data_IF_997653391415
#
_entry.id   IF_997653391415
#
_cell.length_a   1.000
_cell.length_b   1.000
_cell.length_c   1.000
_cell.angle_alpha   90.00
_cell.angle_beta   90.00
_cell.angle_gamma   90.00
#
_symmetry.space_group_name_H-M   'P 1'
#
loop_
_entity.id
_entity.type
_entity.pdbx_description
1 polymer ?
#
# COMPACT_ATOMS: atom_id res chain seq x y z
N UNK A 1 -9.64 33.50 -4.55
CA UNK A 1 -8.39 33.24 -5.13
C UNK A 1 -8.82 31.53 -5.11
N UNK A 2 -7.25 31.45 -5.68
CA UNK A 2 -6.51 30.15 -5.68
C UNK A 2 -5.38 29.48 -4.77
N UNK A 3 -5.68 28.55 -4.14
CA UNK A 3 -4.34 27.88 -3.29
C UNK A 3 -4.58 26.80 -3.87
N UNK A 4 -2.65 26.18 -3.62
CA UNK A 4 -2.64 25.47 -4.30
C UNK A 4 -1.38 24.38 -3.33
N UNK A 5 -1.45 23.41 -2.88
CA UNK A 5 -0.43 22.85 -1.78
C UNK A 5 0.12 21.84 -2.85
N UNK A 6 1.54 21.58 -2.36
CA UNK A 6 2.26 20.75 -3.36
C UNK A 6 2.82 20.06 -2.55
N UNK A 7 2.55 18.29 -2.20
CA UNK A 7 3.17 17.47 -1.03
C UNK A 7 3.81 16.91 -1.65
N UNK A 8 5.40 16.74 -1.28
CA UNK A 8 6.41 15.89 -1.92
C UNK A 8 6.62 14.50 -1.64
N UNK A 9 6.69 13.16 -2.44
CA UNK A 9 7.26 11.81 -1.65
C UNK A 9 8.63 12.27 -1.55
N UNK A 10 8.63 11.05 -0.36
CA UNK A 10 10.14 11.27 0.40
C UNK A 10 10.90 10.11 -0.51
N UNK A 11 10.06 9.23 -1.13
CA UNK A 11 10.63 8.28 -1.80
C UNK A 11 10.32 7.85 -3.42
N UNK A 12 11.15 7.94 -4.39
CA UNK A 12 10.93 7.30 -5.81
C UNK A 12 9.56 6.20 -5.51
N UNK A 13 8.73 6.39 -6.37
CA UNK A 13 7.33 6.21 -6.36
C UNK A 13 6.72 6.26 -7.80
N UNK A 14 6.50 4.94 -8.22
CA UNK A 14 5.76 5.00 -9.36
C UNK A 14 4.47 4.53 -9.57
N UNK A 15 3.72 6.01 -10.21
CA UNK A 15 2.40 5.27 -10.61
C UNK A 15 2.15 5.36 -12.33
N UNK A 16 1.81 4.25 -12.31
CA UNK A 16 1.45 3.77 -13.81
C UNK A 16 0.38 4.48 -14.85
N UNK A 17 -0.66 5.11 -14.09
CA UNK A 17 -1.69 5.89 -14.45
C UNK A 17 -1.97 6.91 -13.50
N UNK A 18 -2.82 7.63 -14.05
CA UNK A 18 -3.28 8.96 -13.03
C UNK A 18 -3.86 9.84 -14.09
N UNK A 19 -5.17 10.39 -13.30
CA UNK A 19 -6.09 11.61 -13.41
C UNK A 19 -6.20 12.75 -12.57
N UNK A 20 -6.59 13.66 -12.85
CA UNK A 20 -7.02 14.52 -11.79
C UNK A 20 -8.20 14.50 -11.49
N UNK A 21 -8.51 14.58 -10.23
CA UNK A 21 -9.35 13.83 -9.64
C UNK A 21 -10.17 14.91 -8.12
N UNK A 22 -11.28 15.18 -8.03
CA UNK A 22 -11.66 15.87 -7.49
C UNK A 22 -11.97 15.41 -5.79
N UNK A 23 -11.60 16.47 -4.89
CA UNK A 23 -11.10 15.94 -3.12
C UNK A 23 -11.76 16.82 -2.42
N UNK A 24 -12.73 16.82 -1.63
CA UNK A 24 -13.09 17.56 -0.67
C UNK A 24 -13.19 19.45 -1.42
N UNK A 25 -14.14 19.46 -2.15
CA UNK A 25 -13.89 20.56 -2.67
C UNK A 25 -13.14 21.55 -3.87
N UNK A 26 -12.14 20.77 -3.81
CA UNK A 26 -10.61 20.75 -4.79
C UNK A 26 -10.51 19.83 -5.98
N UNK A 27 -9.37 19.88 -6.40
CA UNK A 27 -8.64 19.18 -7.24
C UNK A 27 -7.62 18.51 -7.27
N UNK A 28 -7.09 17.03 -6.66
CA UNK A 28 -6.03 16.62 -6.92
C UNK A 28 -5.32 16.28 -8.10
N UNK A 29 -3.80 16.26 -8.81
CA UNK A 29 -3.20 15.88 -8.98
C UNK A 29 -1.61 14.98 -9.07
N UNK A 30 -1.28 14.20 -9.48
CA UNK A 30 0.15 13.81 -9.65
C UNK A 30 0.50 14.85 -10.38
N UNK A 31 2.20 14.99 -9.86
CA UNK A 31 2.91 15.73 -10.52
C UNK A 31 3.98 14.83 -10.81
N UNK A 32 4.43 14.55 -12.04
CA UNK A 32 5.05 13.25 -12.35
C UNK A 32 6.45 14.02 -13.10
N UNK A 33 7.54 13.34 -13.02
CA UNK A 33 8.89 13.81 -13.59
C UNK A 33 9.51 12.80 -13.25
N UNK A 34 10.16 12.80 -15.28
CA UNK A 34 10.55 11.66 -15.34
C UNK A 34 10.50 10.10 -15.14
N UNK A 35 8.93 9.96 -15.37
CA UNK A 35 8.20 8.52 -15.01
C UNK A 35 7.77 8.35 -13.41
N UNK A 36 8.41 9.41 -12.30
CA UNK A 36 8.04 8.86 -11.18
C UNK A 36 7.31 10.06 -10.76
N UNK A 37 6.38 9.73 -9.75
CA UNK A 37 5.39 10.34 -8.59
C UNK A 37 6.25 10.99 -8.32
N UNK A 38 6.34 12.08 -8.43
CA UNK A 38 7.17 13.13 -7.14
C UNK A 38 6.26 14.17 -5.84
N UNK A 39 5.07 14.53 -6.66
CA UNK A 39 4.27 15.35 -5.58
C UNK A 39 2.71 15.11 -5.72
N UNK A 40 2.13 15.15 -4.89
CA UNK A 40 0.77 15.14 -4.77
C UNK A 40 0.32 16.65 -5.01
N UNK A 41 -0.23 17.36 -5.88
CA UNK A 41 -0.68 18.92 -6.20
C UNK A 41 -2.48 19.03 -5.92
N UNK A 42 -2.47 19.90 -4.87
CA UNK A 42 -4.05 20.19 -4.14
C UNK A 42 -4.31 21.02 -4.81
N UNK A 43 -5.31 21.75 -5.54
CA UNK A 43 -5.82 22.79 -6.00
C UNK A 43 -7.00 22.91 -5.23
N UNK A 44 -7.16 24.28 -4.85
CA UNK A 44 -8.59 24.69 -4.54
C UNK A 44 -8.99 26.11 -5.17
N UNK A 45 -10.02 26.30 -5.72
CA UNK A 45 -10.65 27.82 -6.39
C UNK A 45 -11.75 28.29 -5.71
N UNK A 46 -11.25 29.65 -5.83
CA UNK A 46 -12.42 30.72 -5.49
C UNK A 46 -12.51 30.59 -3.73
N UNK A 47 -11.43 31.05 -3.20
CA UNK A 47 -11.50 30.64 -1.80
C UNK A 47 -11.21 31.90 -1.24
N UNK A 48 -11.44 32.31 -0.03
CA UNK A 48 -11.90 33.56 0.81
C UNK A 48 -10.24 33.75 0.92
N UNK A 49 -9.91 35.52 0.69
CA UNK A 49 -8.95 36.03 0.92
C UNK A 49 -8.22 35.81 2.34
N UNK A 50 -9.22 35.73 3.56
CA UNK A 50 -8.48 35.31 4.90
C UNK A 50 -7.62 34.45 4.67
N UNK A 51 -8.14 32.97 4.12
CA UNK A 51 -7.04 32.26 4.53
C UNK A 51 -5.14 32.39 4.08
N UNK A 52 -5.48 33.54 3.13
CA UNK A 52 -4.07 33.92 2.94
C UNK A 52 -3.44 34.76 4.25
N UNK A 53 -1.49 34.49 4.10
CA UNK A 53 -1.12 35.19 5.36
C UNK A 53 -1.17 36.63 4.70
N UNK A 54 -1.45 37.59 6.11
CA UNK A 54 -1.58 38.95 6.04
C UNK A 54 -0.61 39.64 7.34
N UNK A 55 -0.25 40.61 6.18
CA UNK A 55 0.54 41.88 7.40
C UNK A 55 -0.12 42.91 8.40
N UNK A 56 -0.41 42.52 9.42
CA UNK A 56 -0.97 43.53 10.50
C UNK A 56 -0.28 44.72 10.36
N UNK A 57 -0.75 45.95 10.01
CA UNK A 57 0.27 46.80 9.86
C UNK A 57 0.11 47.19 11.86
N UNK A 58 1.50 48.04 12.06
CA UNK A 58 1.11 47.71 13.80
C UNK A 58 0.35 49.30 13.87
N UNK A 59 -0.94 49.70 15.17
CA UNK A 59 -1.40 51.01 15.42
C UNK A 59 -0.05 51.86 16.01
N UNK A 60 1.07 51.76 16.22
CA UNK A 60 2.22 52.81 16.96
C UNK A 60 3.32 52.16 16.09
N UNK A 61 4.00 53.62 15.99
CA UNK A 61 5.73 53.52 15.39
C UNK A 61 7.03 52.49 16.01
N UNK A 62 6.57 51.70 17.12
CA UNK A 62 7.71 50.76 17.79
C UNK A 62 7.34 49.48 17.41
N UNK A 63 6.52 48.71 16.90
CA UNK A 63 6.55 47.29 16.71
C UNK A 63 6.52 46.50 15.07
N UNK A 64 7.29 45.62 15.43
CA UNK A 64 7.62 44.45 14.13
C UNK A 64 6.16 44.16 13.63
N UNK A 65 6.34 44.41 11.87
CA UNK A 65 5.33 43.98 11.51
C UNK A 65 4.74 42.45 11.78
N UNK A 66 4.14 41.75 12.12
CA UNK A 66 3.08 40.36 12.73
C UNK A 66 2.55 39.97 11.27
N UNK A 67 3.37 38.74 11.14
CA UNK A 67 2.36 37.77 9.77
C UNK A 67 1.49 36.92 10.80
N UNK A 68 0.88 37.17 10.65
CA UNK A 68 -0.41 36.58 11.04
C UNK A 68 -0.97 35.43 10.46
N UNK A 69 -0.42 34.26 10.29
CA UNK A 69 -0.10 33.23 9.06
C UNK A 69 -0.87 31.98 9.80
N UNK A 70 -2.19 32.20 10.05
CA UNK A 70 -3.04 30.80 9.51
C UNK A 70 -3.99 30.48 8.64
N UNK A 71 -3.41 29.53 7.92
CA UNK A 71 -4.05 29.14 7.02
C UNK A 71 -4.97 27.70 7.07
N UNK A 72 -6.25 28.01 7.84
CA UNK A 72 -6.98 27.12 8.01
C UNK A 72 -7.12 25.74 7.54
N UNK A 73 -6.96 26.35 6.08
CA UNK A 73 -7.05 24.74 5.09
C UNK A 73 -6.03 23.96 5.05
N UNK A 74 -4.84 25.24 5.13
CA UNK A 74 -3.76 23.93 5.46
C UNK A 74 -4.11 23.02 6.68
N UNK A 75 -3.94 23.14 7.94
CA UNK A 75 -4.37 22.07 9.11
C UNK A 75 -5.24 21.41 8.52
N UNK A 76 -6.39 21.30 7.99
CA UNK A 76 -6.85 20.31 7.68
C UNK A 76 -6.27 19.53 6.43
N UNK A 77 -5.43 20.00 4.73
CA UNK A 77 -5.10 19.61 4.29
C UNK A 77 -4.27 18.29 4.88
N UNK A 78 -3.51 18.77 5.98
CA UNK A 78 -2.38 18.32 6.19
C UNK A 78 -2.93 16.78 6.96
N UNK A 79 -3.96 17.00 8.06
CA UNK A 79 -4.72 15.88 8.02
C UNK A 79 -4.81 15.24 7.78
N UNK A 80 -5.78 15.60 6.72
CA UNK A 80 -6.45 14.70 5.01
C UNK A 80 -5.30 13.86 4.87
N UNK A 81 -3.90 14.42 4.59
CA UNK A 81 -2.84 13.74 3.55
C UNK A 81 -1.96 12.51 4.65
N UNK A 82 -1.95 13.21 5.57
CA UNK A 82 -1.20 12.31 7.07
C UNK A 82 -2.15 10.98 6.98
N UNK A 83 -3.57 11.42 7.27
CA UNK A 83 -4.88 10.05 7.64
C UNK A 83 -4.70 9.36 6.04
N UNK A 84 -4.50 9.89 5.18
CA UNK A 84 -4.52 9.22 3.97
C UNK A 84 -3.08 8.32 3.48
N UNK A 85 -2.03 8.82 4.40
CA UNK A 85 -0.28 8.16 4.35
C UNK A 85 -0.56 7.01 5.04
N UNK A 86 -1.23 7.04 6.45
CA UNK A 86 -1.54 6.05 6.84
C UNK A 86 -2.05 5.07 6.84
N UNK A 87 -3.22 5.23 5.91
CA UNK A 87 -3.71 3.58 5.10
C UNK A 87 -3.39 3.64 4.20
N UNK A 88 -2.25 3.91 3.69
CA UNK A 88 -1.22 3.13 2.88
C UNK A 88 0.12 3.06 3.25
N UNK A 89 0.71 2.95 4.55
CA UNK A 89 1.67 2.96 5.03
C UNK A 89 0.91 1.26 5.58
N UNK A 90 -0.07 1.11 5.95
CA UNK A 90 -0.33 -0.51 6.45
C UNK A 90 0.15 -1.25 5.24
N UNK A 91 0.33 -1.10 4.02
CA UNK A 91 0.27 -2.15 2.79
C UNK A 91 1.75 -1.37 2.28
N UNK A 92 2.45 0.00 2.34
CA UNK A 92 3.60 0.03 1.54
C UNK A 92 4.59 0.74 2.85
N UNK A 93 5.82 1.07 2.45
CA UNK A 93 6.78 1.49 3.24
C UNK A 93 6.71 2.81 2.21
N UNK A 94 5.51 3.73 2.49
CA UNK A 94 5.45 5.28 1.79
C UNK A 94 5.59 5.88 2.85
N UNK A 95 6.53 7.23 2.52
CA UNK A 95 6.25 8.57 3.34
C UNK A 95 5.70 9.63 2.74
N UNK A 96 5.02 10.62 2.91
CA UNK A 96 4.74 11.75 2.61
C UNK A 96 5.49 12.60 3.45
N UNK A 97 5.88 14.03 2.70
CA UNK A 97 6.50 15.09 3.46
C UNK A 97 5.64 15.90 3.71
N UNK A 98 4.52 15.72 4.48
CA UNK A 98 3.90 16.82 5.14
C UNK A 98 3.79 17.63 6.14
N UNK A 99 4.96 17.53 6.78
CA UNK A 99 5.95 18.52 7.24
C UNK A 99 6.59 19.95 6.79
N UNK A 100 6.73 19.34 5.40
CA UNK A 100 7.42 20.48 4.53
C UNK A 100 6.72 20.46 3.12
N UNK A 101 5.50 21.00 3.89
CA UNK A 101 4.46 21.54 2.65
C UNK A 101 4.98 23.17 1.62
N UNK A 102 5.78 22.82 0.46
CA UNK A 102 6.69 23.64 -0.72
C UNK A 102 5.67 24.71 -0.46
N UNK A 103 5.48 25.64 -0.43
CA UNK A 103 4.98 27.43 -0.51
C UNK A 103 6.37 27.92 -1.43
N UNK A 104 6.30 27.81 -3.35
CA UNK A 104 7.15 28.63 -3.52
C UNK A 104 6.72 29.98 -3.63
N UNK A 105 7.95 30.71 -3.48
CA UNK A 105 8.31 32.30 -3.91
C UNK A 105 9.37 32.29 -4.44
N UNK A 106 9.90 32.89 -5.39
CA UNK A 106 10.98 32.81 -6.70
C UNK A 106 11.94 33.88 -6.36
N UNK A 107 13.07 33.92 -6.29
CA UNK A 107 14.07 34.89 -6.16
C UNK A 107 14.73 35.36 -7.85
N UNK A 108 15.11 36.77 -7.46
CA UNK A 108 15.32 37.05 -8.77
C UNK A 108 16.55 36.74 -9.91
N UNK A 109 17.97 36.38 -9.49
CA UNK A 109 18.80 36.25 -10.14
C UNK A 109 19.93 35.03 -10.20
N UNK A 110 20.17 34.73 -11.08
CA UNK A 110 20.87 33.71 -11.69
C UNK A 110 22.40 33.33 -10.69
N UNK A 111 22.97 34.83 -10.53
CA UNK A 111 24.31 34.08 -9.77
C UNK A 111 24.34 33.95 -8.51
N UNK A 112 23.62 33.39 -7.91
CA UNK A 112 24.02 33.06 -6.51
C UNK A 112 23.97 31.58 -6.27
N UNK A 113 23.51 30.64 -7.91
CA UNK A 113 22.93 29.56 -7.63
C UNK A 113 24.56 28.86 -8.12
N UNK A 114 25.44 29.44 -8.39
CA UNK A 114 26.70 29.01 -9.18
C UNK A 114 27.62 28.88 -8.00
N UNK A 115 27.47 28.83 -6.49
CA UNK A 115 28.30 28.83 -5.61
C UNK A 115 28.19 27.59 -4.90
N UNK A 116 27.15 26.99 -4.57
CA UNK A 116 27.31 25.55 -4.25
C UNK A 116 28.41 23.98 -4.98
N UNK A 117 29.13 24.04 -3.80
CA UNK A 117 29.93 22.94 -4.12
C UNK A 117 30.13 21.69 -3.77
N UNK A 118 28.63 21.98 -2.95
CA UNK A 118 28.68 20.31 -2.53
C UNK A 118 26.92 20.41 -2.66
N UNK A 119 26.59 19.57 -3.78
CA UNK A 119 24.64 19.99 -4.07
C UNK A 119 23.68 19.01 -2.90
N UNK A 120 24.90 17.68 -2.99
CA UNK A 120 23.95 16.71 -2.21
C UNK A 120 25.14 15.44 -2.01
N UNK A 121 25.36 14.88 -0.55
CA UNK A 121 26.04 13.76 -0.53
C UNK A 121 24.88 12.89 0.19
N UNK A 122 24.60 11.94 -0.50
CA UNK A 122 23.81 10.41 -0.15
C UNK A 122 24.57 9.57 -0.13
N UNK A 123 24.71 8.52 1.13
CA UNK A 123 25.04 7.34 1.52
C UNK A 123 23.86 6.53 1.89
N UNK A 124 22.65 6.22 0.80
CA UNK A 124 21.93 5.66 0.78
C UNK A 124 21.96 4.46 0.35
N UNK A 125 21.21 3.23 1.24
CA UNK A 125 21.65 2.19 0.09
C UNK A 125 20.12 2.48 -1.19
N UNK A 126 20.14 1.56 -2.56
CA UNK A 126 19.45 1.80 -3.53
C UNK A 126 18.10 1.47 -2.91
N UNK A 127 17.08 2.43 -2.48
CA UNK A 127 15.58 2.08 -2.41
C UNK A 127 15.09 1.72 -3.84
N UNK A 128 14.83 0.66 -3.85
CA UNK A 128 13.85 0.31 -5.11
C UNK A 128 12.53 1.53 -5.18
N UNK A 129 12.31 2.16 -6.60
CA UNK A 129 11.21 2.38 -6.55
C UNK A 129 9.96 1.85 -6.27
N UNK A 130 9.41 2.73 -5.57
CA UNK A 130 7.91 1.79 -4.84
C UNK A 130 6.65 1.46 -6.00
N UNK A 131 5.90 0.71 -6.60
CA UNK A 131 5.19 1.10 -7.28
C UNK A 131 3.82 1.18 -6.30
N UNK A 132 3.37 2.81 -6.57
CA UNK A 132 1.57 2.52 -5.48
C UNK A 132 0.54 2.47 -7.21
N UNK A 133 -0.52 2.13 -6.61
CA UNK A 133 -1.17 2.04 -8.03
C UNK A 133 -1.82 2.96 -7.68
N UNK A 134 -2.72 3.67 -8.25
CA UNK A 134 -3.54 5.39 -8.39
C UNK A 134 -4.64 4.88 -7.72
N UNK A 135 -5.45 3.79 -7.62
CA UNK A 135 -6.45 3.18 -7.30
C UNK A 135 -6.20 2.74 -5.73
N UNK A 136 -5.14 2.74 -5.28
CA UNK A 136 -5.02 2.90 -3.93
C UNK A 136 -4.64 4.27 -3.12
N UNK A 137 -4.33 5.51 -4.14
CA UNK A 137 -3.64 6.51 -3.54
C UNK A 137 -4.99 6.91 -3.53
N UNK A 138 -6.28 7.48 -4.63
CA UNK A 138 -7.79 7.98 -4.50
C UNK A 138 -8.22 7.31 -3.28
N UNK A 139 -8.76 5.87 -3.31
CA UNK A 139 -8.78 5.61 -1.77
C UNK A 139 -8.86 5.69 -1.33
N UNK A 140 -7.17 5.65 -0.50
CA UNK A 140 -6.84 6.20 0.29
C UNK A 140 -7.47 7.72 0.87
N UNK A 141 -7.31 8.41 -0.15
CA UNK A 141 -7.94 10.15 0.12
C UNK A 141 -9.60 9.83 0.09
N UNK A 142 -9.87 9.38 -0.19
CA UNK A 142 -11.31 9.31 0.04
C UNK A 142 -11.70 8.74 1.14
N UNK A 143 -11.17 7.40 1.40
CA UNK A 143 -11.05 7.19 3.13
C UNK A 143 -11.25 7.85 4.06
N UNK A 144 -10.28 8.69 3.88
CA UNK A 144 -9.42 10.17 4.94
C UNK A 144 -10.15 10.93 4.58
N UNK A 145 -11.72 11.15 4.15
CA UNK A 145 -12.46 12.33 4.08
C UNK A 145 -13.37 11.51 5.17
N UNK A 146 -13.53 10.46 5.59
CA UNK A 146 -14.69 9.94 6.39
C UNK A 146 -13.96 9.12 7.60
N UNK A 147 -13.15 8.75 8.15
CA UNK A 147 -12.11 7.99 8.78
C UNK A 147 -11.03 8.77 8.93
N UNK A 148 -10.52 9.33 10.60
CA UNK A 148 -8.90 8.95 10.48
C UNK A 148 -8.46 7.70 10.64
N UNK A 149 -7.46 7.59 9.77
CA UNK A 149 -6.16 6.95 9.31
C UNK A 149 -5.69 5.70 10.68
N UNK A 150 -5.27 4.61 10.35
CA UNK A 150 -4.85 3.55 11.06
C UNK A 150 -3.31 3.94 11.68
N UNK A 151 -3.62 5.62 12.52
CA UNK A 151 -2.12 5.78 12.63
C UNK A 151 -1.58 4.60 14.31
N UNK A 152 -1.92 4.41 14.60
CA UNK A 152 -1.61 3.58 15.84
C UNK A 152 -1.07 2.44 15.41
N UNK A 153 -1.59 1.48 14.47
CA UNK A 153 -1.19 0.49 14.15
C UNK A 153 0.43 0.51 12.89
N UNK A 154 0.50 1.75 12.37
CA UNK A 154 0.80 2.53 11.59
C UNK A 154 2.55 2.74 12.48
N UNK A 155 2.50 3.29 13.36
CA UNK A 155 3.27 3.52 13.93
C UNK A 155 3.97 2.04 14.36
N UNK A 156 3.39 1.13 14.70
CA UNK A 156 4.73 -0.04 15.10
C UNK A 156 5.06 -0.95 13.85
N UNK A 157 4.25 -0.66 12.91
CA UNK A 157 4.92 -1.55 11.48
C UNK A 157 5.44 -0.78 10.69
N UNK A 158 5.80 0.69 10.71
CA UNK A 158 6.67 1.23 9.86
C UNK A 158 8.19 0.79 10.57
N UNK A 159 8.17 1.10 12.52
CA UNK A 159 8.78 0.83 12.81
C UNK A 159 9.85 -0.15 12.50
N UNK A 160 8.86 -1.32 12.77
CA UNK A 160 8.75 -2.77 13.07
C UNK A 160 9.83 -3.17 11.54
N UNK A 161 9.31 -2.73 10.19
CA UNK A 161 9.94 -2.97 8.72
C UNK A 161 10.81 -1.76 8.83
N UNK A 162 11.81 -0.80 9.24
CA UNK A 162 12.38 -0.05 9.44
C UNK A 162 13.93 -1.22 9.53
N UNK A 163 13.72 -1.56 11.18
CA UNK A 163 14.23 -2.57 11.79
C UNK A 163 14.63 -3.59 11.24
N UNK A 164 13.82 -4.14 10.47
CA UNK A 164 14.04 -5.51 9.56
C UNK A 164 14.95 -4.97 8.33
N UNK A 165 14.79 -4.04 7.90
CA UNK A 165 15.65 -3.60 6.60
C UNK A 165 16.93 -3.37 6.87
N UNK A 166 17.04 -2.43 8.26
CA UNK A 166 18.47 -2.41 9.20
C UNK A 166 18.91 -3.92 9.58
N UNK A 167 18.48 -5.29 9.41
CA UNK A 167 18.77 -6.60 10.28
C UNK A 167 18.75 -6.41 11.88
N UNK A 168 18.19 -5.44 12.00
CA UNK A 168 17.84 -5.14 13.71
C UNK A 168 16.55 -6.17 14.03
N UNK A 169 16.54 -7.18 13.66
CA UNK A 169 15.68 -8.21 13.54
C UNK A 169 15.17 -8.31 14.94
N UNK A 170 15.81 -8.20 16.17
CA UNK A 170 15.12 -8.10 17.77
C UNK A 170 14.29 -7.15 17.85
N UNK A 171 14.56 -5.87 17.51
CA UNK A 171 13.70 -4.70 17.42
C UNK A 171 12.70 -4.74 16.60
N UNK A 172 13.32 -5.24 15.09
CA UNK A 172 11.54 -6.02 14.39
C UNK A 172 10.69 -6.27 14.79
N UNK A 173 10.97 -7.75 15.39
CA UNK A 173 9.63 -8.50 16.29
C UNK A 173 9.52 -7.49 17.91
N UNK A 174 10.20 -6.78 18.19
CA UNK A 174 9.74 -6.28 19.93
C UNK A 174 8.66 -5.15 19.28
N UNK A 175 9.14 -4.15 17.99
CA UNK A 175 7.75 -3.20 17.64
C UNK A 175 6.62 -4.34 17.30
N UNK A 176 6.57 -5.32 16.67
CA UNK A 176 5.26 -6.40 15.84
C UNK A 176 4.81 -6.95 17.34
N UNK A 177 5.56 -7.49 18.28
CA UNK A 177 4.76 -7.73 19.19
C UNK A 177 3.99 -6.67 20.29
N UNK A 178 4.69 -5.53 19.91
CA UNK A 178 4.04 -4.74 21.08
C UNK A 178 2.54 -4.29 20.60
N UNK A 179 2.62 -4.13 18.96
CA UNK A 179 1.48 -3.79 18.53
C UNK A 179 0.39 -5.57 18.80
N UNK A 180 0.48 -6.53 18.78
CA UNK A 180 -0.40 -7.85 19.09
C UNK A 180 -0.70 -7.69 20.40
N UNK A 181 0.13 -7.42 21.23
CA UNK A 181 0.09 -7.48 22.62
C UNK A 181 -0.97 -5.47 23.16
N UNK A 182 -0.87 -4.92 22.51
CA UNK A 182 -1.99 -3.81 22.69
C UNK A 182 -3.02 -4.07 22.09
N UNK A 183 -3.15 -4.78 20.68
CA UNK A 183 -5.10 -4.97 20.03
C UNK A 183 -5.39 -6.26 20.87
N UNK A 184 -4.34 -7.12 21.35
CA UNK A 184 -5.08 -8.84 21.02
C UNK A 184 -4.88 -9.39 22.58
N UNK A 185 -3.72 -8.54 23.60
CA UNK A 185 -3.47 -8.77 24.73
C UNK A 185 -4.37 -8.25 25.95
N UNK A 186 -5.27 -7.90 25.43
CA UNK A 186 -6.16 -7.43 27.02
C UNK A 186 -5.74 -7.26 28.21
N UNK A 187 -4.89 -6.27 27.98
CA UNK A 187 -4.20 -5.50 29.22
C UNK A 187 -3.32 -6.63 29.96
N UNK A 188 -3.08 -8.34 29.37
CA UNK A 188 -2.55 -8.88 30.16
C UNK A 188 -1.04 -9.03 29.54
N UNK A 189 -0.04 -9.27 30.68
CA UNK A 189 1.34 -9.16 30.78
C UNK A 189 2.05 -10.11 30.77
N UNK A 190 1.37 -10.48 31.98
CA UNK A 190 2.07 -12.15 32.07
C UNK A 190 2.19 -13.14 31.64
N UNK A 191 2.94 -14.04 31.18
CA UNK A 191 3.26 -14.89 30.04
C UNK A 191 2.09 -15.87 29.74
N UNK A 192 1.30 -16.62 31.19
CA UNK A 192 -0.05 -17.43 31.19
C UNK A 192 -1.22 -16.44 30.49
N UNK A 193 -1.39 -15.59 31.29
CA UNK A 193 -2.49 -15.01 31.19
C UNK A 193 -2.36 -14.46 29.37
N UNK A 194 -1.22 -13.53 29.23
CA UNK A 194 -1.45 -13.24 27.70
C UNK A 194 -1.30 -14.21 26.73
N UNK A 195 -0.60 -15.56 27.01
CA UNK A 195 -1.21 -16.72 25.87
C UNK A 195 -2.55 -16.86 26.57
N UNK A 196 -2.75 -16.98 27.27
CA UNK A 196 -4.78 -17.33 27.33
C UNK A 196 -5.22 -16.41 26.34
N UNK A 197 -4.90 -15.11 26.94
CA UNK A 197 -5.60 -14.08 25.69
C UNK A 197 -5.75 -14.11 25.08
N UNK A 198 -4.45 -14.01 24.32
CA UNK A 198 -4.00 -14.27 22.48
C UNK A 198 -5.04 -15.43 22.20
N UNK A 199 -4.61 -16.61 22.68
CA UNK A 199 -4.91 -17.98 22.30
C UNK A 199 -7.23 -18.06 21.83
N UNK A 200 -7.44 -17.19 23.27
CA UNK A 200 -9.03 -17.13 22.96
C UNK A 200 -9.45 -15.57 21.99
N UNK A 201 -8.71 -15.44 21.33
CA UNK A 201 -9.54 -14.39 20.16
C UNK A 201 -9.05 -15.10 19.10
N UNK A 202 -10.24 -15.28 17.86
CA UNK A 202 -10.45 -16.47 17.03
C UNK A 202 -9.84 -15.17 15.98
N UNK A 203 -10.23 -14.63 15.65
CA UNK A 203 -9.35 -12.95 14.57
C UNK A 203 -7.86 -13.43 14.72
N UNK A 204 -7.23 -13.04 15.85
CA UNK A 204 -5.90 -13.28 16.11
C UNK A 204 -5.13 -14.79 16.04
N UNK A 205 -6.29 -15.62 16.17
CA UNK A 205 -5.90 -17.04 15.53
C UNK A 205 -5.58 -17.35 13.92
N UNK A 206 -6.79 -17.04 13.46
CA UNK A 206 -6.99 -16.81 11.71
C UNK A 206 -5.65 -15.84 11.33
N UNK A 207 -5.42 -15.00 12.03
CA UNK A 207 -4.11 -14.08 11.66
C UNK A 207 -2.78 -14.85 11.63
N UNK A 208 -2.13 -15.51 12.36
CA UNK A 208 -1.66 -16.30 12.93
C UNK A 208 -1.68 -17.22 11.91
N UNK A 209 -2.61 -18.21 11.57
CA UNK A 209 -2.59 -18.85 10.57
C UNK A 209 -2.67 -19.01 9.24
N UNK A 210 -3.12 -17.63 8.60
CA UNK A 210 -2.37 -16.86 7.83
C UNK A 210 -1.18 -16.82 7.20
N UNK A 211 -0.45 -15.83 8.39
CA UNK A 211 1.28 -15.97 8.25
C UNK A 211 2.32 -17.13 8.48
N UNK A 212 1.71 -17.82 8.81
CA UNK A 212 2.03 -19.42 9.00
C UNK A 212 2.18 -19.82 7.82
N UNK A 213 1.25 -19.48 6.79
CA UNK A 213 0.97 -20.18 5.59
C UNK A 213 1.63 -19.37 4.70
N UNK A 214 1.66 -18.14 4.70
CA UNK A 214 2.57 -17.34 3.86
C UNK A 214 4.34 -16.87 3.90
N UNK A 215 4.72 -17.75 5.10
CA UNK A 215 5.79 -17.89 5.71
C UNK A 215 6.92 -18.01 4.42
N UNK A 216 8.06 -17.05 4.06
CA UNK A 216 8.74 -17.63 3.13
C UNK A 216 9.91 -18.07 4.05
N UNK A 217 11.00 -19.14 3.93
CA UNK A 217 11.83 -19.52 4.69
C UNK A 217 13.18 -18.79 4.54
N UNK A 218 13.49 -18.57 5.59
CA UNK A 218 15.09 -17.66 5.99
C UNK A 218 15.59 -17.61 5.25
N UNK A 219 17.16 -17.34 4.95
CA UNK A 219 18.42 -17.55 4.16
C UNK A 219 19.66 -18.53 4.99
N UNK A 220 19.08 -18.63 6.30
CA UNK A 220 20.13 -18.92 7.41
C UNK A 220 19.13 -19.78 8.89
N UNK A 221 18.85 -20.80 8.40
CA UNK A 221 17.80 -21.14 9.44
C UNK A 221 18.31 -22.25 10.35
N UNK A 222 19.57 -22.64 10.55
CA UNK A 222 20.10 -23.65 11.70
C UNK A 222 19.98 -23.21 12.68
N UNK A 223 20.40 -22.48 13.52
CA UNK A 223 20.17 -21.91 14.77
C UNK A 223 18.64 -21.28 15.09
N UNK A 224 17.87 -20.97 14.65
CA UNK A 224 16.32 -20.44 14.69
C UNK A 224 15.60 -21.32 15.47
N UNK A 225 15.02 -21.40 16.49
CA UNK A 225 14.09 -21.88 16.97
C UNK A 225 12.87 -21.65 16.09
N UNK A 226 12.79 -20.31 15.81
CA UNK A 226 10.73 -20.12 15.41
C UNK A 226 11.08 -21.07 13.88
N UNK A 227 12.89 -20.92 13.09
CA UNK A 227 13.08 -21.83 11.87
C UNK A 227 12.37 -23.20 12.36
N UNK A 228 12.69 -23.82 13.56
CA UNK A 228 12.64 -25.43 13.90
C UNK A 228 11.26 -25.69 14.16
N UNK A 229 10.39 -24.48 14.73
CA UNK A 229 9.03 -24.71 15.15
C UNK A 229 8.42 -24.77 13.93
N UNK A 230 8.74 -24.13 12.70
CA UNK A 230 7.85 -24.10 11.43
C UNK A 230 8.12 -25.00 10.65
N UNK A 231 9.12 -25.63 11.06
CA UNK A 231 9.03 -26.75 10.17
C UNK A 231 8.74 -27.99 10.49
N UNK A 232 8.18 -28.05 12.13
CA UNK A 232 7.13 -28.93 12.40
C UNK A 232 5.84 -28.78 11.63
N UNK A 233 4.98 -28.27 10.56
CA UNK A 233 3.69 -27.53 10.78
C UNK A 233 2.94 -27.25 11.82
N UNK A 234 3.50 -26.12 12.65
CA UNK A 234 2.87 -26.12 14.06
C UNK A 234 1.38 -25.62 13.63
N UNK A 235 0.54 -25.52 15.34
CA UNK A 235 -0.80 -24.81 14.63
C UNK A 235 -0.36 -23.54 15.42
N UNK A 236 -1.64 -22.41 15.49
CA UNK A 236 -1.73 -21.07 15.74
C UNK A 236 -1.09 -21.53 17.19
N UNK A 237 -1.59 -21.92 18.08
CA UNK A 237 -1.54 -21.52 19.84
C UNK A 237 0.25 -22.38 19.78
N UNK A 238 0.68 -23.45 19.05
CA UNK A 238 2.08 -22.96 19.13
C UNK A 238 2.84 -22.13 18.89
N UNK A 239 2.42 -21.16 17.77
CA UNK A 239 3.27 -20.25 17.63
C UNK A 239 2.65 -18.90 18.18
N UNK A 240 1.31 -19.16 18.77
CA UNK A 240 1.29 -17.82 20.31
C UNK A 240 2.15 -18.09 21.09
N UNK A 241 2.04 -19.37 21.85
CA UNK A 241 3.25 -19.68 22.50
C UNK A 241 4.53 -19.58 22.95
N UNK A 242 5.29 -19.54 21.26
CA UNK A 242 6.26 -18.74 21.00
C UNK A 242 6.80 -17.39 21.14
N UNK A 243 5.55 -17.17 20.40
CA UNK A 243 5.73 -15.29 20.50
C UNK A 243 5.67 -14.89 21.90
N UNK A 244 5.10 -15.65 22.63
CA UNK A 244 4.97 -14.82 23.82
C UNK A 244 6.27 -15.17 24.66
N UNK A 245 7.27 -16.49 24.61
CA UNK A 245 8.31 -16.98 24.77
C UNK A 245 9.59 -16.10 24.83
N UNK A 246 9.48 -15.70 23.38
CA UNK A 246 10.21 -14.84 22.85
C UNK A 246 10.33 -13.82 23.44
N UNK A 247 8.78 -13.24 23.25
CA UNK A 247 9.18 -11.96 23.54
C UNK A 247 9.63 -12.28 25.30
N UNK A 248 9.31 -12.55 25.87
CA UNK A 248 9.78 -12.76 27.88
C UNK A 248 11.52 -12.77 27.26
N UNK A 249 12.56 -13.59 26.38
CA UNK A 249 13.83 -13.67 26.19
C UNK A 249 14.14 -12.38 25.76
N UNK A 250 13.90 -12.13 24.30
CA UNK A 250 14.32 -10.42 24.12
C UNK A 250 13.73 -9.08 24.74
N UNK A 251 12.97 -9.21 25.33
CA UNK A 251 12.48 -7.81 25.90
C UNK A 251 13.55 -7.76 27.55
N UNK A 252 13.05 -9.02 28.21
CA UNK A 252 13.73 -8.93 29.71
C UNK A 252 14.86 -9.29 29.68
N UNK A 253 15.91 -8.81 28.84
CA UNK A 253 17.53 -9.09 28.89
C UNK A 253 18.13 -9.17 30.59
N UNK A 254 18.45 -10.59 30.81
CA UNK A 254 18.63 -10.78 31.79
C UNK A 254 20.31 -11.45 31.87
N UNK A 255 21.30 -10.12 31.55
CA UNK A 255 22.56 -10.15 31.54
C UNK A 255 23.31 -11.34 31.93
N UNK A 256 22.78 -12.26 33.58
CA UNK A 256 23.26 -13.00 34.55
C UNK A 256 23.02 -14.37 33.92
N UNK A 257 21.57 -14.31 32.33
CA UNK A 257 21.06 -15.80 32.24
C UNK A 257 22.46 -16.36 31.37
N UNK A 258 23.22 -17.13 31.18
CA UNK A 258 24.06 -18.04 30.54
C UNK A 258 24.15 -17.91 28.91
N UNK A 259 22.49 -17.89 28.65
CA UNK A 259 21.94 -18.39 27.27
C UNK A 259 21.57 -16.76 27.07
N UNK A 260 22.24 -15.70 27.79
CA UNK A 260 21.40 -14.43 27.27
C UNK A 260 21.42 -13.56 26.06
N UNK A 261 20.68 -13.42 24.99
CA UNK A 261 21.26 -12.23 23.76
C UNK A 261 21.93 -11.40 23.89
N UNK A 262 22.74 -11.59 22.38
CA UNK A 262 23.58 -10.23 22.69
C UNK A 262 23.33 -9.45 21.46
N UNK A 263 23.05 -8.13 22.01
CA UNK A 263 22.61 -7.08 20.47
C UNK A 263 23.35 -7.63 19.47
N UNK A 264 24.82 -8.03 19.19
CA UNK A 264 25.06 -8.08 18.23
C UNK A 264 24.57 -9.70 17.20
N UNK A 265 24.20 -10.51 17.90
CA UNK A 265 23.62 -11.69 17.49
C UNK A 265 22.00 -11.36 17.36
N UNK A 266 21.93 -11.02 16.03
CA UNK A 266 20.50 -11.03 15.06
C UNK A 266 19.93 -11.88 14.86
N UNK A 267 21.20 -12.79 14.01
CA UNK A 267 20.66 -13.68 12.84
C UNK A 267 19.86 -14.66 13.48
N UNK A 268 19.94 -15.35 14.75
CA UNK A 268 18.79 -16.38 15.52
C UNK A 268 17.36 -15.97 15.64
N UNK A 269 17.04 -14.76 15.56
CA UNK A 269 16.02 -13.97 15.32
C UNK A 269 15.08 -13.44 13.95
N UNK A 270 15.80 -13.67 13.06
CA UNK A 270 15.56 -13.03 11.63
C UNK A 270 14.33 -14.02 11.35
N UNK A 271 13.98 -15.17 11.40
CA UNK A 271 13.29 -16.03 11.31
C UNK A 271 11.41 -15.58 12.13
N UNK A 272 11.69 -15.28 13.59
CA UNK A 272 11.06 -14.53 14.29
C UNK A 272 10.39 -13.45 14.02
N UNK A 273 11.14 -12.28 13.65
CA UNK A 273 11.30 -11.32 12.81
C UNK A 273 10.20 -11.54 11.42
N UNK A 274 10.42 -12.52 10.55
CA UNK A 274 9.47 -12.56 9.16
C UNK A 274 8.30 -12.67 9.70
N UNK A 275 8.06 -13.54 10.62
CA UNK A 275 6.80 -14.25 11.08
C UNK A 275 6.02 -13.54 12.01
N UNK A 276 6.76 -12.48 12.68
CA UNK A 276 6.14 -11.19 13.47
C UNK A 276 5.69 -10.06 12.65
N UNK A 277 6.39 -9.94 11.53
CA UNK A 277 6.55 -8.74 10.55
C UNK A 277 4.59 -9.48 9.59
N UNK A 278 4.71 -10.81 9.09
CA UNK A 278 3.83 -11.41 8.19
C UNK A 278 2.61 -11.17 9.39
N UNK A 279 2.37 -11.08 10.61
CA UNK A 279 1.16 -11.50 11.37
C UNK A 279 0.88 -9.83 11.41
N UNK A 280 2.15 -9.05 11.96
CA UNK A 280 1.44 -7.66 11.85
C UNK A 280 0.64 -6.79 10.21
N UNK A 281 1.87 -7.15 9.50
CA UNK A 281 1.24 -6.70 8.25
C UNK A 281 -0.53 -6.80 8.07
N UNK A 282 -0.69 -8.23 8.09
CA UNK A 282 -2.17 -8.87 8.14
C UNK A 282 -3.23 -7.80 8.68
N UNK A 283 -2.64 -7.85 10.19
CA UNK A 283 -3.29 -6.80 11.02
C UNK A 283 -3.07 -5.48 10.27
N UNK A 284 -2.57 -4.76 9.98
CA UNK A 284 -2.45 -3.68 9.41
C UNK A 284 -3.23 -3.35 8.21
N UNK A 285 -3.31 -4.17 7.20
CA UNK A 285 -4.02 -4.90 6.08
C UNK A 285 -5.14 -4.51 6.60
N UNK A 286 -6.03 -5.20 7.45
CA UNK A 286 -7.11 -4.98 7.86
C UNK A 286 -7.65 -3.74 8.57
N UNK A 287 -6.46 -3.06 9.11
CA UNK A 287 -7.08 -2.01 9.68
C UNK A 287 -7.40 -0.76 8.08
N UNK A 288 -6.80 -1.20 7.70
CA UNK A 288 -7.11 -0.32 6.02
C UNK A 288 -8.07 -1.03 5.28
N UNK A 289 -8.67 -1.73 5.62
CA UNK A 289 -9.91 -2.14 4.83
C UNK A 289 -10.95 -1.61 4.75
N UNK A 290 -11.34 0.15 5.77
CA UNK A 290 -12.14 1.20 4.94
C UNK A 290 -11.74 1.86 3.88
N UNK A 291 -10.58 1.55 3.12
CA UNK A 291 -10.06 1.90 1.29
C UNK A 291 -10.84 1.29 0.27
N UNK A 292 -11.12 -0.06 1.06
CA UNK A 292 -12.29 -1.18 0.18
C UNK A 292 -13.75 -1.32 -0.18
N UNK A 293 -13.90 -0.35 0.35
CA UNK A 293 -15.30 -0.62 0.22
C UNK A 293 -15.62 -0.40 -0.72
N UNK A 294 -16.65 -0.75 -1.53
CA UNK A 294 -17.53 -0.90 -2.91
C UNK A 294 -18.03 0.68 -3.36
N UNK A 295 -18.45 1.14 -2.03
CA UNK A 295 -18.55 3.02 -2.29
C UNK A 295 -17.86 3.84 -3.15
N UNK A 296 -16.15 3.14 -2.20
CA UNK A 296 -14.97 3.94 -2.79
C UNK A 296 -14.79 3.73 -4.41
N UNK A 297 -14.85 2.25 -4.47
CA UNK A 297 -14.82 1.81 -5.67
C UNK A 297 -15.47 2.55 -7.36
N UNK A 298 -16.76 2.54 -6.57
CA UNK A 298 -17.98 3.38 -7.69
C UNK A 298 -17.56 4.15 -7.81
N UNK A 299 -17.09 5.56 -6.53
CA UNK A 299 -17.07 6.76 -6.55
C UNK A 299 -15.01 7.27 -7.44
N UNK A 300 -14.40 6.16 -7.44
CA UNK A 300 -13.41 6.46 -8.24
C UNK A 300 -13.53 6.23 -9.80
N UNK A 301 -14.30 5.07 -10.16
CA UNK A 301 -14.96 4.90 -11.73
C UNK A 301 -15.51 6.04 -11.95
N UNK A 302 -16.47 6.57 -11.30
CA UNK A 302 -17.76 7.63 -11.20
C UNK A 302 -16.76 9.21 -11.71
N UNK A 303 -15.54 9.08 -11.04
CA UNK A 303 -14.65 10.52 -11.02
C UNK A 303 -14.07 10.26 -12.07
N UNK A 304 -13.65 9.04 -13.17
CA UNK A 304 -12.76 8.67 -14.24
C UNK A 304 -13.68 8.77 -15.08
N UNK A 305 -14.59 8.38 -15.21
CA UNK A 305 -16.00 8.45 -15.87
C UNK A 305 -16.65 10.35 -16.47
N UNK A 306 -16.06 10.95 -15.33
CA UNK A 306 -16.44 12.59 -15.54
C UNK A 306 -15.62 13.08 -15.86
N UNK A 307 -14.27 12.91 -15.68
CA UNK A 307 -12.99 13.75 -16.53
C UNK A 307 -12.81 12.70 -17.65
N UNK A 308 -13.50 11.70 -18.41
CA UNK A 308 -13.19 11.23 -19.52
C UNK A 308 -11.83 9.98 -19.40
N UNK A 309 -11.64 9.64 -18.44
CA UNK A 309 -10.42 8.92 -17.77
C UNK A 309 -10.79 7.35 -18.24
N UNK A 310 -11.18 7.11 -19.19
CA UNK A 310 -12.01 5.42 -19.32
C UNK A 310 -11.44 4.97 -20.37
N UNK A 311 -10.62 3.26 -20.56
CA UNK A 311 -10.86 2.89 -21.77
C UNK A 311 -11.72 2.10 -21.76
N UNK A 312 -12.34 1.77 -23.01
CA UNK A 312 -13.00 0.47 -23.32
C UNK A 312 -12.00 -0.80 -23.64
N UNK A 313 -11.90 -1.74 -23.17
CA UNK A 313 -11.39 -2.92 -23.53
C UNK A 313 -12.35 -3.66 -24.69
N UNK A 314 -11.86 -4.20 -25.55
CA UNK A 314 -12.88 -5.19 -26.43
C UNK A 314 -12.26 -6.53 -26.55
N UNK A 315 -12.84 -7.65 -26.16
CA UNK A 315 -11.92 -8.92 -26.20
C UNK A 315 -13.12 -9.63 -26.98
N UNK A 316 -12.09 -10.16 -28.30
CA UNK A 316 -12.45 -11.39 -28.76
C UNK A 316 -12.08 -12.74 -28.22
N UNK A 317 -13.02 -13.69 -28.35
CA UNK A 317 -13.14 -14.84 -27.97
C UNK A 317 -13.40 -15.85 -28.93
N UNK A 318 -12.66 -17.04 -28.92
CA UNK A 318 -13.18 -18.26 -29.31
C UNK A 318 -13.39 -19.30 -28.32
N UNK A 319 -14.73 -20.22 -28.18
CA UNK A 319 -15.15 -21.16 -27.15
C UNK A 319 -15.78 -22.36 -28.09
N UNK A 320 -15.56 -23.65 -27.55
CA UNK A 320 -16.64 -24.63 -28.33
C UNK A 320 -17.37 -25.36 -27.27
N UNK A 321 -18.34 -25.66 -27.06
CA UNK A 321 -19.60 -26.13 -26.51
C UNK A 321 -18.75 -27.75 -26.72
N UNK A 322 -18.77 -28.58 -25.58
CA UNK A 322 -18.83 -30.31 -25.51
C UNK A 322 -19.46 -30.57 -26.81
N UNK A 323 -20.59 -30.55 -27.34
CA UNK A 323 -21.32 -31.61 -28.48
C UNK A 323 -20.36 -30.72 -29.66
N UNK A 324 -20.03 -29.59 -29.73
CA UNK A 324 -19.75 -29.36 -31.16
C UNK A 324 -18.43 -29.24 -31.68
N UNK A 325 -18.32 -29.72 -33.08
CA UNK A 325 -17.08 -29.93 -33.47
C UNK A 325 -16.50 -28.28 -34.15
N UNK A 326 -17.00 -27.28 -34.14
CA UNK A 326 -16.91 -25.73 -34.11
C UNK A 326 -16.68 -25.06 -33.10
N UNK A 327 -15.68 -24.31 -33.58
CA UNK A 327 -15.76 -22.83 -32.82
C UNK A 327 -16.35 -21.60 -32.89
N UNK A 328 -17.34 -21.04 -31.80
CA UNK A 328 -18.37 -20.32 -31.57
C UNK A 328 -17.04 -18.61 -31.32
N UNK A 329 -17.32 -17.70 -31.91
CA UNK A 329 -17.05 -16.69 -31.33
C UNK A 329 -17.64 -15.93 -31.44
N UNK A 330 -17.77 -14.54 -30.02
CA UNK A 330 -17.69 -13.95 -29.21
C UNK A 330 -17.10 -12.40 -28.96
N UNK A 331 -17.79 -11.61 -28.34
CA UNK A 331 -17.68 -10.35 -28.69
C UNK A 331 -17.58 -9.71 -26.77
N UNK A 332 -17.09 -9.46 -26.17
CA UNK A 332 -17.48 -8.69 -24.90
C UNK A 332 -16.59 -7.91 -24.11
N UNK A 333 -17.05 -6.64 -24.45
CA UNK A 333 -16.68 -5.16 -23.66
C UNK A 333 -16.48 -5.06 -22.48
N UNK A 334 -15.49 -4.40 -21.98
CA UNK A 334 -15.27 -4.21 -20.52
C UNK A 334 -14.73 -2.67 -20.53
N UNK A 335 -15.57 -1.97 -19.49
CA UNK A 335 -14.77 -0.49 -19.40
C UNK A 335 -13.82 -0.08 -17.98
N UNK A 336 -13.04 0.21 -17.93
CA UNK A 336 -12.14 0.46 -16.94
C UNK A 336 -11.42 1.91 -16.61
N UNK A 337 -11.37 2.24 -15.58
CA UNK A 337 -10.96 3.56 -15.17
C UNK A 337 -9.66 3.87 -15.46
N UNK A 338 -9.09 4.50 -16.48
CA UNK A 338 -7.61 4.82 -16.74
C UNK A 338 -7.59 5.63 -18.30
N UNK A 339 -6.24 6.02 -18.26
CA UNK A 339 -6.08 6.78 -19.36
C UNK A 339 -4.81 6.58 -20.51
N UNK A 340 -4.40 4.97 -20.34
CA UNK A 340 -3.58 4.63 -20.77
C UNK A 340 -3.33 3.10 -20.39
N UNK A 341 -3.01 1.92 -21.91
CA UNK A 341 -3.02 0.66 -21.01
C UNK A 341 -1.71 0.52 -20.45
N UNK A 342 -2.02 0.17 -18.96
CA UNK A 342 -1.34 -0.22 -17.59
C UNK A 342 -0.87 -2.40 -17.92
N UNK A 343 0.34 -2.79 -17.64
CA UNK A 343 0.52 -4.32 -17.81
C UNK A 343 -0.84 -4.90 -16.27
N UNK A 344 -0.95 -3.33 -15.05
CA UNK A 344 -1.94 -4.30 -14.24
C UNK A 344 -3.54 -3.82 -14.67
N UNK A 345 -3.60 -2.96 -15.46
CA UNK A 345 -5.11 -3.23 -16.02
C UNK A 345 -4.89 -4.23 -17.37
N UNK A 346 -4.46 -4.57 -17.88
CA UNK A 346 -4.47 -5.75 -18.70
C UNK A 346 -4.55 -6.81 -17.80
N UNK A 347 -3.57 -7.37 -16.45
CA UNK A 347 -3.91 -8.50 -15.74
C UNK A 347 -5.06 -8.52 -15.14
N UNK A 348 -5.83 -7.47 -14.86
CA UNK A 348 -7.24 -7.18 -14.20
C UNK A 348 -8.35 -7.34 -15.31
N UNK A 349 -8.43 -7.13 -16.75
CA UNK A 349 -9.43 -6.81 -17.29
C UNK A 349 -9.80 -8.89 -17.64
N UNK A 350 -8.28 -9.21 -17.76
CA UNK A 350 -7.89 -10.81 -18.16
C UNK A 350 -8.80 -11.71 -17.31
N UNK A 351 -8.42 -11.25 -15.76
CA UNK A 351 -8.98 -11.84 -14.94
C UNK A 351 -10.28 -11.43 -14.00
N UNK A 352 -11.35 -10.87 -15.17
CA UNK A 352 -12.05 -10.43 -14.81
C UNK A 352 -13.35 -10.73 -16.43
N UNK A 353 -12.43 -10.93 -17.14
CA UNK A 353 -13.04 -11.51 -18.19
C UNK A 353 -12.74 -13.54 -18.11
N UNK A 354 -11.93 -13.96 -17.50
CA UNK A 354 -11.98 -15.15 -17.47
C UNK A 354 -13.32 -15.52 -16.63
N UNK A 355 -13.32 -15.01 -15.41
CA UNK A 355 -14.60 -15.18 -14.22
C UNK A 355 -15.79 -15.13 -15.31
N UNK A 356 -15.99 -14.14 -15.88
CA UNK A 356 -16.92 -14.19 -16.64
C UNK A 356 -17.33 -15.21 -17.75
N UNK A 357 -16.36 -15.02 -18.05
CA UNK A 357 -16.43 -16.51 -18.94
C UNK A 357 -16.73 -18.06 -18.46
N UNK A 358 -16.27 -18.13 -17.15
CA UNK A 358 -16.58 -19.30 -16.54
C UNK A 358 -18.07 -19.28 -15.86
N UNK A 359 -18.63 -18.34 -15.45
CA UNK A 359 -19.52 -18.07 -15.06
C UNK A 359 -20.54 -18.17 -15.81
N UNK A 360 -20.88 -17.51 -17.75
CA UNK A 360 -21.76 -17.68 -18.31
C UNK A 360 -21.45 -19.04 -19.14
N UNK A 361 -20.14 -19.38 -19.43
CA UNK A 361 -19.77 -20.85 -19.66
C UNK A 361 -18.96 -21.77 -19.59
N UNK A 362 -19.76 -22.63 -18.48
CA UNK A 362 -18.96 -23.43 -17.41
C UNK A 362 -18.73 -24.56 -18.31
N UNK A 363 -19.47 -24.73 -18.95
CA UNK A 363 -18.89 -26.22 -19.87
C UNK A 363 -17.94 -26.05 -20.94
N UNK A 364 -18.38 -24.85 -21.63
CA UNK A 364 -17.47 -24.48 -22.56
C UNK A 364 -15.60 -24.46 -22.39
N UNK A 365 -15.19 -24.80 -23.70
CA UNK A 365 -13.57 -25.34 -23.57
C UNK A 365 -13.22 -23.47 -24.51
N UNK A 366 -12.65 -23.20 -23.43
CA UNK A 366 -11.97 -21.58 -24.22
C UNK A 366 -10.91 -21.70 -24.71
N UNK A 367 -10.73 -21.71 -26.25
CA UNK A 367 -9.73 -21.49 -27.04
C UNK A 367 -8.68 -20.37 -27.30
N UNK A 368 -9.41 -19.79 -27.58
CA UNK A 368 -8.08 -18.31 -27.72
C UNK A 368 -9.02 -16.84 -27.25
N UNK A 369 -8.31 -15.64 -26.89
CA UNK A 369 -9.11 -14.63 -26.36
C UNK A 369 -8.45 -13.58 -26.50
N UNK A 370 -8.69 -12.57 -27.42
CA UNK A 370 -7.81 -11.60 -28.12
C UNK A 370 -8.25 -10.24 -27.49
N UNK A 371 -7.64 -8.87 -26.58
CA UNK A 371 -8.24 -7.69 -26.33
C UNK A 371 -7.33 -6.75 -27.01
N UNK A 372 -8.47 -6.15 -27.25
CA UNK A 372 -7.99 -4.30 -27.56
C UNK A 372 -8.16 -3.32 -27.52
N UNK A 373 -8.19 -2.00 -27.00
CA UNK A 373 -8.41 -1.18 -26.70
C UNK A 373 -9.56 -0.59 -27.62
N UNK A 374 -10.89 -0.24 -27.39
CA UNK A 374 -11.84 0.29 -28.54
C UNK A 374 -11.06 2.09 -28.95
N UNK A 375 -11.25 2.08 -30.10
CA UNK A 375 -10.71 3.16 -30.60
C UNK A 375 -9.54 3.12 -30.91
N UNK A 376 -8.72 2.60 -30.23
CA UNK A 376 -7.15 2.81 -31.04
C UNK A 376 -6.33 1.56 -31.68
N UNK A 377 -7.04 0.18 -31.61
CA UNK A 377 -6.98 -1.14 -31.78
C UNK A 377 -5.58 -1.20 -30.58
N UNK A 378 -5.15 -0.63 -29.49
CA UNK A 378 -3.62 -0.94 -29.05
C UNK A 378 -3.74 -2.28 -28.18
N UNK A 379 -3.14 -3.68 -28.67
CA UNK A 379 -3.25 -4.57 -28.13
C UNK A 379 -2.88 -4.97 -26.82
N UNK A 380 -3.53 -5.70 -26.18
CA UNK A 380 -3.84 -5.38 -24.63
C UNK A 380 -2.91 -6.79 -24.39
N UNK A 381 -3.55 -7.68 -24.26
CA UNK A 381 -3.30 -9.33 -24.56
C UNK A 381 -3.87 -10.02 -25.44
N UNK A 382 -3.19 -11.34 -25.39
CA UNK A 382 -3.60 -12.87 -26.11
C UNK A 382 -3.34 -14.05 -24.82
N UNK A 383 -5.00 -14.20 -25.13
CA UNK A 383 -4.83 -16.06 -23.87
C UNK A 383 -5.13 -16.88 -25.25
N UNK A 384 -3.90 -17.90 -24.93
CA UNK A 384 -4.52 -19.22 -25.99
C UNK A 384 -4.11 -20.72 -24.89
N UNK A 385 -5.38 -21.57 -24.92
CA UNK A 385 -5.13 -22.48 -24.41
C UNK A 385 -5.06 -23.79 -25.25
N UNK A 386 -4.53 -24.39 -24.71
CA UNK A 386 -4.04 -25.83 -25.55
C UNK A 386 -4.79 -26.96 -24.66
N UNK A 387 -5.88 -28.11 -25.40
CA UNK A 387 -6.38 -28.94 -24.71
C UNK A 387 -5.76 -30.16 -25.72
N UNK A 388 -5.18 -31.07 -24.77
CA UNK A 388 -4.62 -32.30 -25.19
C UNK A 388 -5.80 -32.97 -26.27
N UNK A 389 -5.63 -33.20 -27.41
CA UNK A 389 -6.46 -33.90 -28.21
C UNK A 389 -7.13 -35.04 -27.71
N UNK A 390 -7.84 -35.11 -27.43
CA UNK A 390 -8.92 -36.44 -27.29
C UNK A 390 -8.34 -37.44 -28.27
N UNK A 391 -7.52 -38.57 -27.60
CA UNK A 391 -7.34 -39.32 -28.87
C UNK A 391 -8.34 -40.42 -29.51
N UNK A 392 -9.46 -40.27 -28.61
CA UNK A 392 -10.55 -40.95 -29.15
C UNK A 392 -11.28 -40.89 -30.54
N UNK A 393 -10.96 -39.78 -30.79
CA UNK A 393 -12.06 -39.31 -32.34
C UNK A 393 -11.12 -39.99 -33.36
N UNK A 394 -9.96 -40.51 -33.58
CA UNK A 394 -9.60 -41.35 -34.46
C UNK A 394 -9.93 -42.83 -34.37
N UNK A 395 -10.83 -43.27 -33.40
CA UNK A 395 -11.35 -44.48 -34.01
C UNK A 395 -13.18 -44.18 -34.03
N UNK A 396 -14.03 -44.27 -35.02
CA UNK A 396 -14.99 -44.66 -35.78
C UNK A 396 -15.12 -44.08 -37.48
#
# INVERSE_FOLDING_TARGET
MRIRYIVQFKRKIIIDDHWEIPVQGGRLRIIEESGYAKAIELTFERQPLEYAPNFQKPTSFEAITTITGHDDRLAFVKRQLDDAATFLECFHDIELITEEIETKYEGETPEEEDRLSIKSLSMGRHDDALPLSFDMLTRALMAAEKHDGPRFEVAFVKNARKMLKNQEFINSFRYSFLLIESLYGNGQFKTPSLQSALKSNQEFRTIVELAIKDMIPAKNDRNSDTAKLLMTNPEADDVINHLVEKRGFYFHGNVKRKNAWKPHEQGAAEALALLAIGIITTITMKAAEPMFVAELEKRHFENAKHVGATIVFEIKFRFREPEEVFDRRHQYDITMPGTKVTPRAAFAVAQHFLHVFQHNQPESALCEAECSVQGTGEKVFTLTFHAKENSAQKAV
#
